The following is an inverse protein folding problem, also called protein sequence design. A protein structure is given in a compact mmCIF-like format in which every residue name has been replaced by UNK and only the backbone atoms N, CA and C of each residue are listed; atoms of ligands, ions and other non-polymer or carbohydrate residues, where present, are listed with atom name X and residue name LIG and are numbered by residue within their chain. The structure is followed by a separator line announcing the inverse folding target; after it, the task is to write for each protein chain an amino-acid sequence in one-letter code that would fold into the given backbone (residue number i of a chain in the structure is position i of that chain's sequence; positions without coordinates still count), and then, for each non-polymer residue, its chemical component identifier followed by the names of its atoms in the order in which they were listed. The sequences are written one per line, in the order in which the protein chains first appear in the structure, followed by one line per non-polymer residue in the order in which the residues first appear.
data_IF_767275929804
#
_entry.id   IF_767275929804
#
_cell.length_a   1.000
_cell.length_b   1.000
_cell.length_c   1.000
_cell.angle_alpha   90.00
_cell.angle_beta   90.00
_cell.angle_gamma   90.00
#
_symmetry.space_group_name_H-M   'P 1'
#
loop_
_entity.id
_entity.type
_entity.pdbx_description
1 polymer ?
#
# COMPACT_ATOMS: atom_id res chain seq x y z
N UNK A 1 5.60 -11.28 -19.56
CA UNK A 1 6.65 -10.51 -19.64
C UNK A 1 7.64 -11.12 -18.31
N UNK A 2 9.04 -11.22 -18.59
CA UNK A 2 9.47 -11.55 -17.30
C UNK A 2 10.93 -10.43 -17.35
N UNK A 3 10.80 -10.20 -15.56
CA UNK A 3 12.12 -9.19 -14.99
C UNK A 3 13.25 -10.21 -15.63
N UNK A 4 14.32 -9.35 -16.05
CA UNK A 4 15.72 -9.59 -16.19
C UNK A 4 16.42 -9.12 -14.92
N UNK A 5 16.28 -10.20 -13.67
CA UNK A 5 17.05 -9.88 -12.80
C UNK A 5 18.34 -9.60 -12.75
N UNK A 6 19.29 -9.83 -13.88
CA UNK A 6 20.48 -9.70 -13.99
C UNK A 6 20.97 -8.21 -14.31
N UNK A 7 19.90 -7.42 -15.04
CA UNK A 7 19.93 -5.67 -14.81
C UNK A 7 19.86 -5.37 -13.88
N UNK A 8 19.30 -6.03 -12.95
CA UNK A 8 19.01 -5.05 -11.49
C UNK A 8 20.45 -5.52 -10.53
N UNK A 9 20.85 -6.42 -10.65
CA UNK A 9 22.27 -7.08 -10.05
C UNK A 9 23.16 -6.52 -10.26
N UNK A 10 23.40 -5.78 -11.73
CA UNK A 10 24.38 -4.99 -11.73
C UNK A 10 24.86 -3.63 -10.95
N UNK A 11 23.47 -2.90 -10.54
CA UNK A 11 23.74 -1.88 -9.34
C UNK A 11 23.23 -2.17 -7.77
N UNK A 12 22.91 -3.59 -7.65
CA UNK A 12 22.46 -3.94 -6.33
C UNK A 12 23.17 -5.20 -6.66
N UNK A 13 24.38 -5.62 -5.79
CA UNK A 13 24.87 -6.78 -6.00
C UNK A 13 23.77 -7.79 -4.95
N UNK A 14 23.43 -7.66 -4.38
CA UNK A 14 22.84 -8.79 -3.29
C UNK A 14 21.64 -8.93 -3.90
N UNK A 15 20.96 -8.73 -5.05
CA UNK A 15 19.85 -9.38 -6.05
C UNK A 15 20.52 -10.33 -6.94
N UNK A 16 20.15 -11.21 -6.30
CA UNK A 16 20.42 -13.05 -7.48
C UNK A 16 19.32 -13.75 -7.79
N UNK A 17 18.21 -13.41 -7.40
CA UNK A 17 16.94 -14.13 -7.68
C UNK A 17 15.68 -12.86 -8.16
N UNK A 18 14.36 -13.49 -8.58
CA UNK A 18 13.37 -12.64 -8.42
C UNK A 18 12.89 -12.01 -7.36
N UNK A 19 13.19 -12.79 -6.16
CA UNK A 19 12.81 -12.30 -4.81
C UNK A 19 13.41 -11.59 -3.60
N UNK A 20 15.13 -11.51 -4.54
CA UNK A 20 15.37 -10.20 -3.73
C UNK A 20 15.31 -9.27 -4.41
N UNK A 21 14.59 -8.97 -5.43
CA UNK A 21 13.64 -7.19 -6.15
C UNK A 21 13.46 -7.04 -4.99
N UNK A 22 12.84 -7.07 -3.76
CA UNK A 22 11.64 -7.09 -2.61
C UNK A 22 13.02 -5.87 -2.14
N UNK A 23 13.96 -6.72 -1.79
CA UNK A 23 15.11 -6.14 -0.46
C UNK A 23 15.86 -4.71 -1.51
N UNK A 24 15.59 -4.54 -2.88
CA UNK A 24 16.26 -3.10 -3.29
C UNK A 24 16.01 -1.64 -2.67
N UNK A 25 16.71 -1.03 -2.09
CA UNK A 25 17.14 0.08 -1.40
C UNK A 25 17.69 0.97 -1.77
N UNK A 26 16.90 2.32 -2.00
CA UNK A 26 17.86 3.01 -2.44
C UNK A 26 17.66 4.58 -2.15
N UNK A 27 17.03 4.94 -0.53
CA UNK A 27 17.30 5.46 0.75
C UNK A 27 17.11 4.76 1.92
N UNK A 28 18.13 5.32 2.72
CA UNK A 28 17.87 4.77 4.06
C UNK A 28 16.53 5.22 4.92
N UNK A 29 15.77 6.10 4.37
CA UNK A 29 14.88 6.46 5.31
C UNK A 29 13.52 5.73 5.56
N UNK A 30 13.13 5.77 6.98
CA UNK A 30 11.98 5.05 7.38
C UNK A 30 10.66 5.45 6.66
N UNK A 31 10.41 5.21 5.92
CA UNK A 31 9.27 5.53 5.48
C UNK A 31 7.79 5.52 5.96
N UNK A 32 7.77 3.70 6.69
CA UNK A 32 6.40 2.97 6.79
C UNK A 32 6.32 3.80 8.65
N UNK A 33 7.78 3.88 9.33
CA UNK A 33 8.07 4.31 10.58
C UNK A 33 7.70 2.87 11.37
N UNK A 34 8.26 1.84 11.01
CA UNK A 34 8.42 0.98 11.75
C UNK A 34 9.99 0.53 12.23
N UNK A 35 10.61 0.98 11.90
CA UNK A 35 12.30 1.48 12.30
C UNK A 35 12.81 -0.02 11.67
N UNK A 36 12.81 -0.49 10.39
CA UNK A 36 13.36 -1.34 9.95
C UNK A 36 13.62 -0.72 8.83
N UNK A 37 15.28 0.18 8.85
CA UNK A 37 16.09 0.89 7.98
C UNK A 37 16.66 -0.44 7.13
N UNK A 38 16.93 -1.41 6.95
CA UNK A 38 17.28 -2.59 5.88
C UNK A 38 16.30 -3.58 5.31
N UNK A 39 15.23 -3.10 5.23
CA UNK A 39 14.14 -3.62 4.52
C UNK A 39 14.22 -2.54 3.06
N UNK A 40 13.83 -3.64 2.07
CA UNK A 40 13.47 -2.88 0.65
C UNK A 40 11.96 -1.52 0.66
N UNK A 41 12.05 -0.71 -0.92
CA UNK A 41 11.18 -0.30 -0.96
C UNK A 41 10.05 -1.48 -0.76
N UNK A 42 10.02 -2.25 -1.03
CA UNK A 42 8.54 -3.04 -0.99
C UNK A 42 8.02 -3.24 -0.08
N UNK A 43 8.60 -3.71 1.33
CA UNK A 43 8.61 -3.99 2.44
C UNK A 43 7.72 -2.47 2.76
N UNK A 44 8.43 -1.05 2.88
CA UNK A 44 7.51 -0.13 3.32
C UNK A 44 6.32 0.46 3.02
N UNK A 45 5.86 -0.15 1.45
CA UNK A 45 4.90 0.19 0.53
C UNK A 45 3.78 -1.17 1.36
N UNK A 46 4.25 -2.38 1.39
CA UNK A 46 3.44 -3.01 2.41
C UNK A 46 2.88 -3.15 3.51
N UNK A 47 4.25 -2.17 4.46
CA UNK A 47 3.35 -2.01 5.74
C UNK A 47 2.16 -0.52 5.63
N UNK A 48 2.50 0.18 4.98
CA UNK A 48 2.21 1.21 4.58
C UNK A 48 0.07 0.76 4.27
N UNK A 49 0.49 0.05 3.03
CA UNK A 49 -0.83 -0.74 2.55
C UNK A 49 -1.34 -1.55 3.44
N UNK A 50 -0.81 -1.89 4.37
CA UNK A 50 -1.35 -2.68 5.45
C UNK A 50 -2.17 -1.71 6.67
N UNK A 51 -1.28 -1.09 6.68
CA UNK A 51 -1.94 0.57 7.59
C UNK A 51 -3.42 1.12 6.93
N UNK A 52 -2.64 1.43 5.57
CA UNK A 52 -4.30 2.06 4.94
C UNK A 52 -5.20 1.13 4.77
N UNK A 53 -5.38 -0.11 4.74
CA UNK A 53 -6.42 -1.19 5.11
C UNK A 53 -7.27 -1.11 6.36
N UNK A 54 -6.37 -1.35 7.64
CA UNK A 54 -6.86 -1.09 8.40
C UNK A 54 -7.63 0.72 8.96
N UNK A 55 -7.01 1.72 8.61
CA UNK A 55 -7.50 2.96 8.57
C UNK A 55 -8.95 2.78 7.68
N UNK A 56 -8.64 2.22 6.38
CA UNK A 56 -9.73 1.99 5.85
C UNK A 56 -11.20 1.38 6.54
N UNK A 57 -11.25 0.72 7.17
CA UNK A 57 -11.92 0.01 7.86
C UNK A 57 -12.72 0.67 9.01
N UNK A 58 -11.65 0.94 10.02
CA UNK A 58 -11.59 2.21 10.88
C UNK A 58 -12.67 3.00 10.99
N UNK A 59 -12.11 3.62 9.52
CA UNK A 59 -13.15 5.09 9.05
C UNK A 59 -14.76 4.63 8.69
N UNK A 60 -14.62 3.48 7.90
CA UNK A 60 -15.69 2.56 8.12
C UNK A 60 -16.90 2.37 9.00
N UNK A 61 -16.26 1.86 10.14
CA UNK A 61 -16.85 1.54 11.43
C UNK A 61 -17.19 3.09 12.60
N UNK A 62 -16.35 3.91 11.90
CA UNK A 62 -16.59 5.63 13.23
C UNK A 62 -17.40 6.55 12.35
N UNK A 63 -17.91 6.25 10.96
CA UNK A 63 -18.77 6.72 10.18
C UNK A 63 -20.14 6.60 10.35
N UNK A 64 -21.36 7.41 10.76
CA UNK A 64 -22.40 7.20 10.11
C UNK A 64 -22.94 7.31 9.02
N UNK A 65 -23.87 6.17 8.96
CA UNK A 65 -24.73 5.61 7.44
C UNK A 65 -23.11 5.60 6.78
N UNK A 66 -22.49 4.69 6.97
CA UNK A 66 -21.66 3.65 6.50
C UNK A 66 -21.09 2.42 6.75
N UNK A 67 -21.45 1.38 5.49
CA UNK A 67 -21.43 -0.11 6.30
C UNK A 67 -19.82 -0.17 6.30
N UNK A 68 -19.70 -1.70 6.98
CA UNK A 68 -18.38 -1.95 7.06
C UNK A 68 -17.66 -2.44 5.71
N UNK A 69 -16.85 -2.10 5.44
CA UNK A 69 -16.19 -2.70 4.59
C UNK A 69 -15.18 -3.80 4.04
N UNK A 70 -15.07 -4.73 3.32
CA UNK A 70 -14.17 -5.63 3.10
C UNK A 70 -13.44 -5.88 1.74
N UNK A 71 -12.28 -6.41 1.50
CA UNK A 71 -11.73 -6.07 0.23
C UNK A 71 -11.70 -7.80 0.04
N UNK A 72 -11.89 -7.94 -1.54
CA UNK A 72 -11.39 -9.34 -2.39
C UNK A 72 -10.68 -9.05 -3.52
N UNK A 73 -9.23 -9.35 -3.44
CA UNK A 73 -8.74 -9.23 -4.97
C UNK A 73 -8.75 -10.19 -5.46
N UNK A 74 -9.68 -10.95 -5.81
CA UNK A 74 -9.87 -12.28 -6.57
C UNK A 74 -11.65 -11.62 -6.91
N UNK A 75 -12.14 -11.16 -6.92
CA UNK A 75 -13.40 -10.82 -7.28
C UNK A 75 -14.45 -9.37 -7.92
N UNK A 76 -14.81 -9.32 -8.59
CA UNK A 76 -15.59 -8.04 -8.87
C UNK A 76 -16.57 -7.91 -9.14
N UNK A 77 -17.18 -6.72 -8.28
CA UNK A 77 -16.42 -5.53 -7.43
C UNK A 77 -15.49 -6.12 -6.16
N UNK A 78 -14.30 -5.20 -6.56
CA UNK A 78 -13.24 -5.65 -5.50
C UNK A 78 -13.41 -5.53 -3.89
N UNK A 79 -14.75 -4.60 -3.17
CA UNK A 79 -14.67 -4.40 -2.68
C UNK A 79 -16.76 -4.66 -2.10
N UNK A 80 -16.62 -4.92 -0.93
CA UNK A 80 -17.98 -5.76 -0.07
C UNK A 80 -18.44 -5.32 1.07
N UNK A 81 -19.54 -5.21 1.47
CA UNK A 81 -20.47 -4.63 2.78
C UNK A 81 -20.37 -6.14 3.24
N UNK A 82 -20.26 -6.08 4.63
CA UNK A 82 -20.56 -6.74 5.91
C UNK A 82 -21.45 -8.35 5.49
N UNK A 83 -22.56 -7.81 4.93
CA UNK A 83 -23.36 -8.69 4.13
C UNK A 83 -23.07 -9.47 2.57
N UNK A 84 -21.80 -9.03 2.45
CA UNK A 84 -21.10 -9.45 1.11
C UNK A 84 -21.60 -9.29 0.13
N UNK A 85 -22.56 -8.19 0.29
CA UNK A 85 -22.57 -7.34 -1.19
C UNK A 85 -22.08 -6.60 -1.46
N UNK A 86 -21.79 -6.15 -3.00
CA UNK A 86 -21.33 -4.64 -3.71
C UNK A 86 -21.00 -3.68 -3.01
N UNK A 87 -19.72 -3.19 -2.10
CA UNK A 87 -19.57 -2.27 -1.31
C UNK A 87 -20.59 -0.74 -2.16
N UNK A 88 -21.57 -0.01 -1.25
CA UNK A 88 -22.04 1.00 -1.90
C UNK A 88 -22.36 2.49 -1.53
N UNK A 89 -22.10 2.62 0.06
CA UNK A 89 -21.96 3.89 1.06
C UNK A 89 -20.78 4.58 1.20
N UNK A 90 -20.36 5.04 0.07
CA UNK A 90 -19.36 5.52 -0.12
C UNK A 90 -18.91 6.53 0.37
N UNK A 91 -18.01 7.35 1.01
CA UNK A 91 -17.54 9.15 0.76
C UNK A 91 -16.74 9.09 0.07
N UNK A 92 -16.60 10.12 -0.50
CA UNK A 92 -15.51 10.93 -1.31
C UNK A 92 -14.06 10.22 -0.35
N UNK A 93 -13.56 10.25 1.30
CA UNK A 93 -12.17 10.48 1.76
C UNK A 93 -12.60 8.60 1.49
N UNK A 94 -13.08 7.94 1.60
CA UNK A 94 -13.48 6.09 1.64
C UNK A 94 -12.96 5.65 0.12
N UNK A 95 -13.89 6.71 -0.76
CA UNK A 95 -13.44 6.67 -2.25
C UNK A 95 -12.46 6.28 -2.58
N UNK A 96 -11.42 7.43 -2.34
CA UNK A 96 -9.85 7.63 -2.57
C UNK A 96 -9.38 6.92 -1.78
N UNK A 97 -9.35 6.70 -0.41
CA UNK A 97 -8.35 5.74 0.15
C UNK A 97 -8.72 3.79 -0.77
N UNK A 98 -9.60 3.91 -0.58
CA UNK A 98 -10.27 2.44 -1.70
C UNK A 98 -9.52 2.39 -2.67
N UNK A 99 -9.50 3.61 -3.52
CA UNK A 99 -9.18 3.38 -4.97
C UNK A 99 -7.43 3.25 -4.93
N UNK A 100 -7.09 3.92 -3.89
CA UNK A 100 -5.43 3.75 -3.42
C UNK A 100 -5.03 2.48 -2.74
N UNK A 101 -5.50 1.97 -2.66
CA UNK A 101 -5.06 0.47 -1.69
C UNK A 101 -5.20 -0.35 -3.18
N UNK A 102 -6.64 -0.07 -4.04
CA UNK A 102 -6.46 -1.26 -5.20
C UNK A 102 -5.59 -1.17 -6.28
N UNK A 103 -4.85 0.51 -6.31
CA UNK A 103 -3.87 0.12 -7.32
C UNK A 103 -2.24 0.02 -6.68
N UNK A 104 -2.44 0.07 -5.26
CA UNK A 104 -1.14 -0.75 -4.39
C UNK A 104 -1.04 -2.31 -4.64
N UNK A 105 -2.77 -2.62 -4.76
CA UNK A 105 -2.52 -4.11 -4.90
C UNK A 105 -2.37 -4.85 -6.33
N UNK A 106 -2.58 -3.75 -7.25
CA UNK A 106 -2.95 -3.75 -8.61
C UNK A 106 -1.55 -3.62 -9.41
N UNK A 107 -0.27 -3.09 -8.61
CA UNK A 107 1.01 -2.68 -9.04
C UNK A 107 1.93 -3.49 -8.13
N UNK A 108 2.16 -4.90 -8.63
CA UNK A 108 2.82 -5.73 -7.43
C UNK A 108 4.58 -5.16 -7.85
N UNK A 109 4.66 -4.16 -9.40
CA UNK A 109 5.84 -3.37 -8.85
C UNK A 109 5.93 -2.66 -8.45
N UNK A 110 5.62 -2.21 -8.12
CA UNK A 110 5.02 -0.34 -7.45
C UNK A 110 6.57 -0.27 -6.92
N UNK A 111 6.99 -0.67 -6.19
CA UNK A 111 8.78 -0.56 -5.70
C UNK A 111 9.81 0.28 -6.27
N UNK A 112 9.40 -0.78 -7.71
CA UNK A 112 10.34 -0.37 -8.65
C UNK A 112 9.63 0.72 -10.13
N UNK A 113 8.38 0.74 -10.31
CA UNK A 113 8.07 1.16 -11.14
C UNK A 113 7.70 2.93 -10.58
N UNK A 114 7.73 3.11 -9.64
CA UNK A 114 7.51 4.74 -8.99
C UNK A 114 7.54 4.76 -7.54
N UNK A 115 8.19 3.83 -6.60
CA UNK A 115 8.31 3.95 -4.89
C UNK A 115 7.93 4.88 -4.37
N UNK A 116 8.44 6.06 -4.69
CA UNK A 116 8.03 7.34 -4.03
C UNK A 116 6.40 7.96 -3.97
N UNK A 117 6.28 7.94 -4.97
CA UNK A 117 4.65 8.10 -6.24
C UNK A 117 3.60 7.28 -4.80
N UNK A 118 4.13 5.86 -5.10
CA UNK A 118 3.45 4.89 -4.28
C UNK A 118 3.14 5.23 -2.88
N UNK A 119 4.45 5.27 -2.16
CA UNK A 119 4.35 5.70 -0.58
C UNK A 119 3.69 7.18 -0.33
N UNK A 120 4.06 7.84 -1.36
CA UNK A 120 3.42 9.33 -1.06
C UNK A 120 1.88 9.19 -0.90
N UNK A 121 1.49 8.47 -2.16
CA UNK A 121 -0.32 8.15 -2.42
C UNK A 121 -0.81 7.37 -1.39
N UNK A 122 -0.09 6.23 -0.21
CA UNK A 122 -0.40 6.08 0.44
C UNK A 122 -0.15 6.32 1.90
N UNK A 123 0.58 7.37 2.14
CA UNK A 123 1.21 8.17 3.24
C UNK A 123 -0.03 9.29 3.59
N UNK A 124 -0.40 10.07 2.19
CA UNK A 124 -1.34 11.16 1.72
C UNK A 124 -2.37 10.56 1.94
N UNK A 125 -2.98 9.20 1.88
CA UNK A 125 -4.77 8.59 2.16
C UNK A 125 -4.46 8.48 3.50
N UNK A 126 -3.77 7.54 4.21
CA UNK A 126 -3.75 7.09 5.69
C UNK A 126 -4.05 8.46 6.25
N UNK A 127 -3.50 9.69 6.37
CA UNK A 127 -3.55 11.02 6.95
C UNK A 127 -4.89 11.59 6.44
N UNK A 128 -5.35 11.37 5.78
CA UNK A 128 -6.55 11.79 4.92
C UNK A 128 -7.59 10.92 5.56
N UNK A 129 -7.42 9.37 5.98
CA UNK A 129 -8.41 8.70 7.11
C UNK A 129 -8.14 9.18 8.69
N UNK A 130 -7.57 9.38 8.99
CA UNK A 130 -6.96 9.85 10.25
C UNK A 130 -5.76 9.23 10.91
N UNK A 131 -5.22 8.05 10.17
CA UNK A 131 -4.63 7.03 11.07
C UNK A 131 -3.26 7.91 11.12
N UNK A 132 -2.42 7.36 12.16
CA UNK A 132 -1.46 7.69 12.69
C UNK A 132 0.01 7.86 11.50
N UNK A 133 0.50 8.75 11.46
CA UNK A 133 1.63 8.92 10.75
C UNK A 133 3.05 9.81 11.11
N UNK A 134 2.69 9.28 12.33
CA UNK A 134 3.80 10.83 13.28
C UNK A 134 5.34 9.86 13.46
N UNK A 135 5.47 8.63 13.25
CA UNK A 135 6.52 7.82 12.83
C UNK A 135 6.85 7.97 11.46
N UNK A 136 6.04 7.67 10.91
CA UNK A 136 6.10 7.62 9.50
C UNK A 136 6.98 8.80 8.57
N UNK A 137 8.08 8.85 7.43
CA UNK A 137 8.84 10.34 6.72
C UNK A 137 7.66 10.31 5.49
N UNK A 138 7.50 11.09 5.22
CA UNK A 138 6.50 11.03 3.58
C UNK A 138 7.48 11.79 2.09
N UNK A 139 7.91 11.08 1.65
CA UNK A 139 8.43 11.22 0.51
C UNK A 139 8.35 12.24 -0.55
#
# INVERSE_FOLDING_TARGET
MTVKVEECGACHPAVESYDDLASIRVSSSDFDGDGDATEGIAGEIGTMTALLYDAIQVYAEATDEVDLIAYDSHAYPYFFNDAGDRYGTWTPRLLRAAYIYQYAQKDPGGFAHNGDYVMQMLYDALEDLGGDVGSMTRP
#
